data_IF_175874076463
#
_entry.id   IF_175874076463
#
_cell.length_a   1.000
_cell.length_b   1.000
_cell.length_c   1.000
_cell.angle_alpha   90.00
_cell.angle_beta   90.00
_cell.angle_gamma   90.00
#
_symmetry.space_group_name_H-M   'P 1'
#
loop_
_entity.id
_entity.type
_entity.pdbx_description
1 polymer ?
#
# COMPACT_ATOMS: atom_id res chain seq x y z
N UNK A 1 4.60 4.67 20.54
CA UNK A 1 3.71 4.94 19.20
C UNK A 1 3.22 2.69 19.73
N UNK A 2 1.99 2.88 18.97
CA UNK A 2 1.14 1.82 18.31
C UNK A 2 2.04 1.38 16.64
N UNK A 3 1.97 0.77 16.16
CA UNK A 3 2.11 0.32 14.81
C UNK A 3 1.22 1.15 13.64
N UNK A 4 -0.25 1.12 14.73
CA UNK A 4 -1.47 1.46 14.10
C UNK A 4 -1.10 3.61 14.20
N UNK A 5 -0.63 3.93 15.07
CA UNK A 5 -0.37 5.54 14.69
C UNK A 5 0.43 5.72 14.04
N UNK A 6 1.67 5.18 14.06
CA UNK A 6 2.68 5.51 12.74
C UNK A 6 2.00 5.00 11.46
N UNK A 7 1.05 4.37 11.14
CA UNK A 7 0.77 3.95 9.72
C UNK A 7 -0.54 5.16 9.59
N UNK A 8 -1.48 5.28 10.18
CA UNK A 8 -2.12 6.65 10.08
C UNK A 8 -1.45 8.27 10.08
N UNK A 9 -0.09 8.00 10.55
CA UNK A 9 0.72 9.59 10.29
C UNK A 9 1.49 9.29 8.91
N UNK A 10 1.63 7.97 8.65
CA UNK A 10 2.49 8.04 7.20
C UNK A 10 1.50 8.14 6.08
N UNK A 11 0.07 7.35 6.30
CA UNK A 11 -1.29 7.47 5.36
C UNK A 11 -1.44 8.80 4.72
N UNK A 12 -1.67 9.82 6.36
CA UNK A 12 -1.40 11.20 6.01
C UNK A 12 -0.33 12.07 5.63
N UNK A 13 0.53 11.54 5.87
CA UNK A 13 1.51 12.81 5.37
C UNK A 13 2.00 12.05 3.62
N UNK A 14 1.39 10.85 3.56
CA UNK A 14 1.32 10.51 1.58
C UNK A 14 0.23 11.12 1.02
N UNK A 15 -0.37 11.63 1.92
CA UNK A 15 -2.27 12.18 1.28
C UNK A 15 -2.86 10.92 1.02
N UNK A 16 -2.96 9.73 1.91
CA UNK A 16 -3.49 8.74 1.07
C UNK A 16 -4.93 8.81 0.98
N UNK A 17 -5.99 8.02 -0.13
CA UNK A 17 -7.33 8.11 0.05
C UNK A 17 -7.77 6.83 -0.61
N UNK A 18 -9.02 6.44 -0.48
CA UNK A 18 -9.47 5.93 -0.34
C UNK A 18 -10.62 5.17 -1.66
N UNK A 19 -10.30 6.40 -2.62
CA UNK A 19 -11.63 6.34 -3.50
C UNK A 19 -10.78 6.55 -5.17
N UNK A 20 -9.97 6.32 -4.81
CA UNK A 20 -9.29 6.83 -6.62
C UNK A 20 -8.36 5.22 -7.03
N UNK A 21 -8.36 4.84 -8.06
CA UNK A 21 -7.83 3.35 -8.50
C UNK A 21 -6.35 3.25 -8.52
N UNK A 22 -5.73 4.04 -8.28
CA UNK A 22 -4.02 3.63 -8.38
C UNK A 22 -3.22 2.86 -7.79
N UNK A 23 -3.54 2.39 -6.91
CA UNK A 23 -2.71 1.35 -5.38
C UNK A 23 -2.20 0.18 -6.05
N UNK A 24 -3.21 -0.25 -6.93
CA UNK A 24 -3.04 -1.61 -8.32
C UNK A 24 -1.43 -1.52 -8.98
N UNK A 25 -1.77 -0.53 -9.45
CA UNK A 25 -0.77 0.28 -10.93
C UNK A 25 0.42 0.57 -10.15
N UNK A 26 0.52 0.64 -8.68
CA UNK A 26 1.99 1.34 -8.41
C UNK A 26 2.98 0.34 -8.23
N UNK A 27 4.10 0.95 -8.64
CA UNK A 27 5.71 0.41 -7.88
C UNK A 27 5.84 -0.11 -6.50
N UNK A 28 5.22 0.83 -5.64
CA UNK A 28 5.53 0.44 -4.14
C UNK A 28 4.23 -0.51 -3.53
N UNK A 29 3.32 -1.01 -4.52
CA UNK A 29 2.40 -1.93 -4.19
C UNK A 29 3.33 -3.33 -4.07
N UNK A 30 3.05 -4.35 -3.08
CA UNK A 30 3.37 -6.06 -3.17
C UNK A 30 2.55 -6.32 -3.04
N UNK A 31 2.17 -8.19 -3.23
CA UNK A 31 1.39 -9.10 -2.51
C UNK A 31 2.03 -9.79 -1.51
N UNK A 32 1.64 -9.84 -0.36
CA UNK A 32 2.31 -10.99 0.82
C UNK A 32 1.45 -12.18 0.68
N UNK A 33 1.52 -13.00 0.96
CA UNK A 33 0.69 -14.08 1.50
C UNK A 33 0.13 -13.83 3.10
N UNK A 34 -0.83 -14.39 3.26
CA UNK A 34 -1.70 -14.94 4.33
C UNK A 34 -1.03 -15.67 5.48
N UNK A 35 -0.20 -15.60 6.57
CA UNK A 35 0.53 -16.63 7.39
C UNK A 35 -0.96 -17.30 7.52
N UNK A 36 -2.26 -16.77 7.93
CA UNK A 36 -3.31 -17.38 8.64
C UNK A 36 -4.29 -18.13 7.93
N UNK A 37 -4.34 -17.58 6.66
CA UNK A 37 -5.21 -18.46 5.60
C UNK A 37 -4.71 -18.94 4.14
N UNK A 38 -4.75 -20.27 4.10
CA UNK A 38 -4.43 -20.67 2.50
C UNK A 38 -4.69 -20.18 1.46
N UNK A 39 -3.61 -19.54 0.84
CA UNK A 39 -4.13 -18.94 -0.62
C UNK A 39 -4.70 -17.52 -0.47
N UNK A 40 -4.29 -16.99 0.73
CA UNK A 40 -4.60 -15.78 0.52
C UNK A 40 -3.61 -14.65 0.56
N UNK A 41 -3.55 -13.36 0.09
CA UNK A 41 -2.63 -12.53 -0.64
C UNK A 41 -3.30 -11.32 0.09
N UNK A 42 -2.38 -10.60 1.07
CA UNK A 42 -2.54 -8.96 1.24
C UNK A 42 -2.01 -8.11 0.22
N UNK A 43 -2.42 -7.25 -0.24
CA UNK A 43 -1.67 -6.21 -0.64
C UNK A 43 -1.36 -5.25 0.57
N UNK A 44 -0.14 -4.64 -0.02
CA UNK A 44 0.67 -3.92 0.97
C UNK A 44 1.36 -2.34 0.29
N UNK A 45 1.51 -1.28 0.82
CA UNK A 45 2.40 -0.71 0.66
C UNK A 45 3.73 -0.43 0.90
N UNK A 46 4.62 -0.28 0.51
CA UNK A 46 6.12 -0.50 0.82
C UNK A 46 7.05 0.48 0.29
N UNK A 47 6.32 1.79 -0.30
CA UNK A 47 6.99 3.30 -0.10
C UNK A 47 7.82 3.79 1.15
N UNK A 48 7.41 3.11 2.56
CA UNK A 48 7.62 3.37 3.52
C UNK A 48 8.60 2.49 4.20
N UNK A 49 9.97 2.73 4.24
CA UNK A 49 10.94 1.86 5.16
C UNK A 49 10.88 1.50 6.30
N UNK A 50 9.52 2.65 7.08
CA UNK A 50 9.45 1.93 8.85
C UNK A 50 8.12 1.64 8.71
N UNK A 51 6.88 1.81 8.01
CA UNK A 51 6.14 0.94 8.14
C UNK A 51 5.64 0.34 6.69
N UNK A 52 5.28 -0.94 6.67
CA UNK A 52 4.49 -1.52 5.11
C UNK A 52 2.94 -1.54 5.88
N UNK A 53 1.67 -1.12 5.33
CA UNK A 53 0.46 -1.24 5.84
C UNK A 53 -0.27 -1.66 4.33
N UNK A 54 -1.22 -2.56 5.12
CA UNK A 54 -2.34 -2.78 4.14
C UNK A 54 -2.99 -1.49 3.23
N UNK A 55 -3.24 -1.99 1.91
CA UNK A 55 -4.04 -1.01 0.92
C UNK A 55 -4.65 -1.48 0.00
N UNK A 56 -6.14 -1.25 -0.11
CA UNK A 56 -7.02 -1.62 -1.10
C UNK A 56 -6.31 -0.74 -2.71
N UNK A 57 -6.67 -1.72 -3.46
CA UNK A 57 -6.94 -1.35 -4.71
C UNK A 57 -7.18 -0.40 -5.05
N UNK A 58 -8.58 0.04 -4.68
CA UNK A 58 -9.19 1.53 -4.99
C UNK A 58 -8.50 2.57 -4.52
N UNK A 59 -7.67 2.57 -4.03
CA UNK A 59 -6.64 3.92 -3.22
C UNK A 59 -6.01 4.06 -3.84
N UNK A 60 -5.18 5.67 -3.61
CA UNK A 60 -4.19 6.09 -3.91
C UNK A 60 -3.42 7.27 -2.94
N UNK A 61 -2.19 7.52 -3.17
CA UNK A 61 -1.85 8.57 -2.63
C UNK A 61 -0.92 9.98 -3.49
N UNK A 62 -0.60 10.56 -2.89
CA UNK A 62 0.43 11.83 -3.74
C UNK A 62 1.37 10.92 -4.23
N UNK A 63 2.11 9.81 -3.29
CA UNK A 63 3.54 9.18 -3.90
C UNK A 63 3.18 7.92 -4.79
N UNK A 64 2.13 7.98 -5.78
CA UNK A 64 1.52 7.04 -6.70
C UNK A 64 3.05 6.97 -7.54
N UNK A 65 3.76 6.32 -8.00
CA UNK A 65 4.75 6.03 -9.15
C UNK A 65 4.42 4.71 -10.11
N UNK A 66 3.43 4.56 -10.89
CA UNK A 66 3.38 3.34 -11.99
C UNK A 66 4.68 2.83 -11.54
N UNK A 67 3.72 1.12 -12.12
CA UNK A 67 4.33 -0.14 -12.25
C UNK A 67 5.33 0.31 -13.63
N UNK A 68 6.61 -0.10 -14.23
CA UNK A 68 7.19 -0.02 -15.06
C UNK A 68 6.15 -0.71 -16.19
N UNK A 69 5.92 -0.41 -17.12
CA UNK A 69 6.06 -1.31 -18.55
C UNK A 69 6.87 -1.70 -19.32
N UNK A 70 6.67 -3.39 -19.24
CA UNK A 70 7.37 -4.32 -19.87
C UNK A 70 6.83 -4.25 -20.77
N UNK A 71 8.06 -3.05 -22.26
CA UNK A 71 7.55 -2.91 -22.95
C UNK A 71 8.40 -4.29 -23.90
#
# INVERSE_FOLDING_TARGET
MSNTDLTNETKKAMGFVETTPRCANCKHQKEVDDNYVDRMWHKVCTYSNLCEFRVNENSSCAKFSPKPKVV
#
